data_IF_265979675210
#
_entry.id   IF_265979675210
#
_cell.length_a   1.000
_cell.length_b   1.000
_cell.length_c   1.000
_cell.angle_alpha   90.00
_cell.angle_beta   90.00
_cell.angle_gamma   90.00
#
_symmetry.space_group_name_H-M   'P 1'
#
loop_
_entity.id
_entity.type
_entity.pdbx_description
1 polymer ?
#
# COMPACT_ATOMS: atom_id res chain seq x y z
N UNK A 1 39.68 -7.25 -21.46
CA UNK A 1 39.52 -6.83 -20.50
C UNK A 1 38.19 -6.08 -20.47
N UNK A 2 36.71 -6.78 -19.88
CA UNK A 2 35.83 -6.03 -20.08
C UNK A 2 35.88 -5.34 -18.63
N UNK A 3 35.24 -3.83 -18.93
CA UNK A 3 35.22 -2.88 -17.82
C UNK A 3 33.26 -3.33 -17.57
N UNK A 4 33.14 -4.16 -16.49
CA UNK A 4 31.98 -4.14 -16.49
C UNK A 4 31.26 -2.79 -15.39
N UNK A 5 30.56 -1.84 -15.84
CA UNK A 5 30.11 -0.90 -14.86
C UNK A 5 29.31 -1.35 -14.02
N UNK A 6 29.65 -1.52 -12.86
CA UNK A 6 28.90 -1.65 -11.86
C UNK A 6 27.54 -0.66 -11.29
N UNK A 7 26.47 -0.82 -11.86
CA UNK A 7 25.26 0.47 -11.12
C UNK A 7 25.42 0.70 -9.86
N UNK A 8 25.20 2.07 -9.84
CA UNK A 8 24.86 2.17 -9.08
C UNK A 8 23.58 1.84 -7.75
N UNK A 9 23.58 1.82 -6.96
CA UNK A 9 22.10 2.00 -6.16
C UNK A 9 21.31 2.87 -6.90
N UNK A 10 21.27 3.53 -7.28
CA UNK A 10 20.49 4.34 -7.79
C UNK A 10 20.11 4.16 -9.25
N UNK A 11 21.28 4.13 -10.17
CA UNK A 11 20.73 3.17 -11.10
C UNK A 11 20.14 2.22 -11.57
N UNK A 12 20.57 1.43 -10.25
CA UNK A 12 19.28 -0.16 -10.35
C UNK A 12 17.75 0.27 -9.80
N UNK A 13 17.67 1.56 -8.78
CA UNK A 13 16.13 1.41 -8.65
C UNK A 13 15.59 2.23 -9.61
N UNK A 14 16.07 3.10 -10.44
CA UNK A 14 15.81 3.60 -12.15
C UNK A 14 15.69 2.64 -12.91
N UNK A 15 17.06 1.68 -13.31
CA UNK A 15 16.65 0.42 -14.20
C UNK A 15 15.34 -0.29 -13.79
N UNK A 16 15.47 -0.99 -12.38
CA UNK A 16 13.66 -1.66 -12.16
C UNK A 16 12.49 -0.47 -11.87
N UNK A 17 12.79 0.74 -12.05
CA UNK A 17 11.45 1.25 -12.35
C UNK A 17 11.20 1.62 -13.45
N UNK A 18 11.94 1.65 -14.67
CA UNK A 18 11.38 1.67 -15.98
C UNK A 18 10.78 0.37 -16.50
N UNK A 19 11.63 -0.77 -15.91
CA UNK A 19 11.17 -2.44 -16.05
C UNK A 19 9.80 -2.52 -15.89
N UNK A 20 9.29 -2.00 -15.07
CA UNK A 20 7.93 -1.89 -14.56
C UNK A 20 6.65 -0.78 -14.57
N UNK A 21 7.12 0.41 -15.13
CA UNK A 21 6.41 1.27 -15.68
C UNK A 21 5.15 1.30 -16.07
N UNK A 22 5.46 0.00 -17.59
CA UNK A 22 4.44 -0.07 -18.61
C UNK A 22 3.37 -1.14 -17.80
N UNK A 23 3.78 -1.67 -16.94
CA UNK A 23 2.55 -2.29 -15.77
C UNK A 23 2.14 -1.49 -14.51
N UNK A 24 2.39 -0.42 -14.11
CA UNK A 24 1.89 0.09 -13.25
C UNK A 24 1.30 2.07 -13.43
N UNK A 25 1.33 2.17 -14.41
CA UNK A 25 1.02 3.28 -15.24
C UNK A 25 1.53 4.38 -14.62
N UNK A 26 1.66 5.69 -15.15
CA UNK A 26 2.23 6.66 -14.83
C UNK A 26 1.44 7.86 -13.60
N UNK A 27 0.26 7.59 -13.18
CA UNK A 27 -0.17 8.56 -12.86
C UNK A 27 -0.10 7.88 -11.24
N UNK A 28 -0.32 8.86 -10.22
CA UNK A 28 -0.63 8.65 -8.69
C UNK A 28 -1.06 9.69 -8.54
N UNK A 29 -2.59 9.71 -7.50
CA UNK A 29 -3.35 10.99 -7.02
C UNK A 29 -3.28 10.68 -5.63
N UNK A 30 -3.29 9.38 -5.18
CA UNK A 30 -3.00 9.57 -3.28
C UNK A 30 -2.19 7.88 -3.34
N UNK A 31 -1.82 8.04 -2.35
CA UNK A 31 -0.68 7.17 -1.49
C UNK A 31 -0.90 6.85 -0.42
N UNK A 32 -1.49 5.78 0.60
CA UNK A 32 -2.12 5.07 1.71
C UNK A 32 -0.87 5.20 2.37
N UNK A 33 -0.46 5.22 3.44
CA UNK A 33 0.83 5.23 4.42
C UNK A 33 0.59 4.96 6.05
N UNK A 34 1.19 3.67 6.01
CA UNK A 34 1.17 3.18 7.43
C UNK A 34 2.49 3.89 8.23
N UNK A 35 3.04 3.80 9.59
CA UNK A 35 3.79 3.93 9.88
C UNK A 35 4.81 3.84 9.44
N UNK A 36 5.01 2.24 9.13
CA UNK A 36 6.56 1.85 8.45
C UNK A 36 6.89 2.38 6.69
N UNK A 37 5.98 2.09 6.01
CA UNK A 37 6.30 2.67 4.52
C UNK A 37 6.38 4.31 4.64
N UNK A 38 5.62 5.20 5.52
CA UNK A 38 5.75 6.85 5.84
C UNK A 38 7.18 7.10 6.42
N UNK A 39 7.97 6.52 7.19
CA UNK A 39 8.88 6.35 7.98
C UNK A 39 10.41 5.96 6.48
N UNK A 40 9.88 4.83 5.71
CA UNK A 40 11.40 4.48 4.51
C UNK A 40 11.15 5.62 3.53
N UNK A 41 9.70 6.03 3.29
CA UNK A 41 9.86 7.49 2.29
C UNK A 41 10.17 8.45 2.75
N UNK A 42 10.18 8.99 3.54
CA UNK A 42 10.90 10.16 4.64
C UNK A 42 12.71 9.78 4.25
N UNK A 43 12.77 8.57 4.34
CA UNK A 43 14.33 7.88 4.45
C UNK A 43 14.59 8.33 2.76
N UNK A 44 14.03 8.23 2.34
CA UNK A 44 14.21 8.62 0.69
C UNK A 44 13.81 10.14 -0.24
N UNK A 45 13.64 11.30 1.16
CA UNK A 45 12.97 12.47 0.67
C UNK A 45 14.36 13.42 0.07
N UNK A 46 13.81 14.65 0.46
CA UNK A 46 14.72 15.61 -0.10
C UNK A 46 15.90 16.16 0.43
N UNK A 47 15.58 15.31 1.58
CA UNK A 47 17.23 15.20 2.52
C UNK A 47 18.46 14.41 2.38
N UNK A 48 18.32 13.44 1.14
CA UNK A 48 19.12 12.40 0.81
C UNK A 48 20.14 13.41 -0.40
N UNK A 49 21.44 13.68 0.22
CA UNK A 49 22.40 14.13 -0.41
C UNK A 49 22.52 13.44 -1.90
N UNK A 50 23.27 14.38 -2.82
CA UNK A 50 23.44 13.80 -4.36
C UNK A 50 24.27 12.83 -4.01
N UNK A 51 23.83 11.58 -5.04
CA UNK A 51 25.13 10.60 -5.15
C UNK A 51 24.40 9.60 -3.82
N UNK A 52 24.15 9.92 -2.88
CA UNK A 52 24.82 8.86 -1.43
C UNK A 52 23.25 7.87 -1.47
N UNK A 53 22.29 7.75 -2.39
CA UNK A 53 21.44 7.03 -2.47
C UNK A 53 20.12 7.32 -3.61
N UNK A 54 18.77 6.29 -3.57
CA UNK A 54 17.93 6.33 -4.05
C UNK A 54 17.32 7.80 -3.95
N UNK A 55 16.75 8.59 -4.49
CA UNK A 55 15.95 9.67 -3.89
C UNK A 55 14.37 9.10 -4.22
N UNK A 56 13.72 9.38 -3.60
CA UNK A 56 11.81 8.93 -4.31
C UNK A 56 11.53 10.22 -4.47
N UNK A 57 10.90 10.54 -5.95
CA UNK A 57 9.83 11.81 -6.42
C UNK A 57 8.74 11.70 -6.28
N UNK A 58 7.54 12.22 -5.51
CA UNK A 58 5.91 11.87 -6.15
C UNK A 58 5.84 12.40 -7.02
N UNK A 59 4.52 12.04 -7.69
CA UNK A 59 3.65 12.32 -8.53
C UNK A 59 3.46 14.05 -8.49
N UNK A 60 3.23 14.79 -9.59
CA UNK A 60 2.83 16.45 -9.25
C UNK A 60 1.35 15.84 -9.15
N UNK A 61 1.18 16.83 -8.28
CA UNK A 61 0.04 16.73 -6.95
C UNK A 61 -0.95 15.90 -6.56
N UNK A 62 0.46 14.86 -6.36
CA UNK A 62 -0.07 13.55 -5.48
C UNK A 62 -0.12 14.25 -3.63
N UNK A 63 -1.25 13.08 -3.43
CA UNK A 63 -1.47 13.42 -1.63
C UNK A 63 -1.18 12.31 -0.78
N UNK A 64 -0.76 12.28 0.40
CA UNK A 64 -0.29 11.29 0.65
C UNK A 64 -1.69 11.28 2.08
N UNK A 65 -2.16 9.54 2.06
CA UNK A 65 -3.32 9.85 3.30
C UNK A 65 -2.64 9.12 4.23
N UNK A 66 -2.30 9.48 5.44
CA UNK A 66 -1.53 8.73 6.26
C UNK A 66 -2.51 8.43 7.55
N UNK A 67 -2.54 6.70 7.60
CA UNK A 67 -3.59 6.36 8.53
C UNK A 67 -3.28 5.42 10.06
N UNK A 68 -2.13 5.71 10.38
CA UNK A 68 -1.44 5.09 11.61
C UNK A 68 -1.15 6.01 12.26
N UNK A 69 -1.53 5.96 13.61
CA UNK A 69 -1.64 6.74 15.23
C UNK A 69 0.06 7.52 15.65
N UNK A 70 0.63 6.70 15.04
CA UNK A 70 2.03 6.93 15.24
C UNK A 70 2.96 7.77 14.32
N UNK A 71 2.16 8.30 12.89
CA UNK A 71 2.46 9.06 12.40
C UNK A 71 2.02 10.41 12.46
N UNK A 72 1.20 10.62 13.90
CA UNK A 72 0.78 12.38 14.24
C UNK A 72 2.02 12.92 14.78
N UNK A 73 3.08 12.16 15.34
CA UNK A 73 4.76 13.41 16.17
C UNK A 73 5.40 12.89 14.61
N UNK A 74 5.25 12.45 13.76
CA UNK A 74 6.11 12.39 12.47
C UNK A 74 5.79 13.88 11.22
N UNK A 75 4.56 13.60 11.76
CA UNK A 75 3.50 14.82 10.49
C UNK A 75 4.56 15.88 10.04
N UNK A 76 5.14 16.50 10.44
CA UNK A 76 6.07 17.78 10.06
C UNK A 76 7.27 17.56 9.90
N UNK A 77 7.88 16.43 10.58
CA UNK A 77 9.55 16.13 9.69
C UNK A 77 9.05 15.23 8.11
N UNK A 78 7.76 14.68 7.78
CA UNK A 78 7.14 14.02 6.87
C UNK A 78 7.29 15.29 5.43
N UNK A 79 6.53 16.11 6.26
CA UNK A 79 6.21 17.58 5.49
C UNK A 79 6.72 17.95 4.92
N UNK A 80 7.97 17.95 5.86
CA UNK A 80 9.42 18.84 5.42
C UNK A 80 10.20 18.15 4.19
N UNK A 81 9.98 16.31 3.98
CA UNK A 81 10.60 16.19 3.04
C UNK A 81 10.16 16.28 1.81
N UNK A 82 8.68 16.49 1.90
CA UNK A 82 7.85 16.42 0.63
C UNK A 82 7.00 17.69 0.32
N UNK A 83 7.28 18.95 0.58
CA UNK A 83 7.38 20.10 0.73
C UNK A 83 5.54 20.26 0.07
N UNK A 84 5.93 19.84 -1.32
CA UNK A 84 4.91 20.50 -2.42
C UNK A 84 3.66 19.10 -2.39
N UNK A 85 3.44 18.01 -1.75
CA UNK A 85 2.50 17.44 -1.47
C UNK A 85 1.38 17.47 -0.28
N UNK A 86 0.71 17.19 -0.55
CA UNK A 86 -0.56 17.56 0.39
C UNK A 86 -0.53 16.27 1.45
N UNK A 87 -0.68 16.52 2.22
CA UNK A 87 -0.78 15.40 3.62
C UNK A 87 -2.02 15.06 4.57
N UNK A 88 -2.62 14.54 4.68
CA UNK A 88 -3.77 13.91 5.56
C UNK A 88 -3.96 13.36 6.40
N UNK A 89 -4.04 12.81 7.56
CA UNK A 89 -4.81 11.93 8.21
C UNK A 89 -6.24 11.27 7.85
N UNK A 90 -5.95 9.96 7.98
CA UNK A 90 -7.45 9.34 8.11
C UNK A 90 -8.07 9.73 9.36
N UNK A 91 -9.09 10.33 9.26
CA UNK A 91 -9.66 10.50 10.46
C UNK A 91 -10.50 9.12 11.23
N UNK A 92 -10.19 9.04 12.61
CA UNK A 92 -10.72 8.02 13.50
C UNK A 92 -11.85 7.55 13.16
N UNK A 93 -12.90 8.14 13.05
CA UNK A 93 -14.18 7.41 12.87
C UNK A 93 -13.98 7.17 11.36
N UNK A 94 -12.97 6.97 10.07
CA UNK A 94 -13.28 6.01 9.01
C UNK A 94 -12.10 5.25 9.64
N UNK A 95 -11.05 5.10 10.17
CA UNK A 95 -10.42 4.19 10.57
C UNK A 95 -11.23 2.54 11.47
N UNK A 96 -11.85 3.15 12.35
CA UNK A 96 -12.94 2.60 12.99
C UNK A 96 -14.22 1.92 12.53
N UNK A 97 -14.76 2.81 11.67
CA UNK A 97 -15.48 1.95 10.96
C UNK A 97 -15.09 0.74 9.82
N UNK A 98 -13.70 1.46 9.35
CA UNK A 98 -13.25 0.05 8.00
C UNK A 98 -12.56 -1.39 9.80
N UNK A 99 -12.59 -0.99 10.06
CA UNK A 99 -12.32 -2.26 11.51
C UNK A 99 -13.19 -3.18 12.18
N UNK A 100 -14.43 -1.80 12.40
CA UNK A 100 -15.88 -2.81 12.89
C UNK A 100 -16.19 -3.06 11.76
N UNK A 101 -16.42 -2.83 10.51
CA UNK A 101 -16.89 -3.58 9.38
C UNK A 101 -16.21 -4.70 9.06
N UNK A 102 -15.22 -4.83 8.45
CA UNK A 102 -13.90 -5.61 8.63
C UNK A 102 -14.22 -6.90 9.48
N UNK A 103 -14.33 -6.71 10.89
CA UNK A 103 -14.66 -7.63 11.91
C UNK A 103 -15.77 -7.72 12.32
N UNK A 104 -17.00 -7.44 11.42
CA UNK A 104 -18.32 -7.55 11.56
C UNK A 104 -18.41 -8.95 10.35
N UNK A 105 -18.11 -8.61 8.58
CA UNK A 105 -17.66 -9.35 8.27
C UNK A 105 -16.99 -10.45 8.17
N UNK A 106 -16.12 -10.61 9.40
CA UNK A 106 -15.33 -12.02 9.66
C UNK A 106 -16.03 -12.84 10.39
N UNK A 107 -16.55 -12.29 11.59
CA UNK A 107 -17.46 -12.79 12.33
C UNK A 107 -18.53 -13.49 11.41
N UNK A 108 -19.30 -13.01 10.85
CA UNK A 108 -20.54 -13.25 10.19
C UNK A 108 -20.41 -14.42 8.75
N UNK A 109 -19.00 -14.10 8.71
CA UNK A 109 -18.64 -15.47 7.22
C UNK A 109 -18.16 -16.52 8.49
N UNK A 110 -17.62 -16.81 9.26
CA UNK A 110 -17.17 -17.25 10.18
C UNK A 110 -18.20 -18.30 10.54
N UNK A 111 -19.36 -17.32 11.33
CA UNK A 111 -20.75 -18.42 11.34
C UNK A 111 -21.17 -19.45 10.24
N UNK A 112 -21.35 -18.69 8.78
CA UNK A 112 -21.81 -19.16 7.42
C UNK A 112 -20.50 -20.57 7.43
N UNK A 113 -19.43 -20.79 8.05
CA UNK A 113 -18.57 -21.52 7.81
C UNK A 113 -17.69 -21.89 7.21
N UNK A 114 -16.99 -20.46 7.21
CA UNK A 114 -15.81 -20.30 5.68
C UNK A 114 -14.90 -20.01 7.09
N UNK A 115 -14.67 -19.94 8.04
CA UNK A 115 -13.52 -20.04 8.82
C UNK A 115 -13.03 -21.31 9.39
N UNK A 116 -11.71 -21.37 9.89
CA UNK A 116 -11.46 -20.16 11.31
C UNK A 116 -10.11 -19.23 10.20
N UNK A 117 -10.29 -18.18 10.14
CA UNK A 117 -9.74 -16.70 10.09
C UNK A 117 -8.69 -17.19 10.87
N UNK A 118 -7.14 -16.69 10.48
CA UNK A 118 -5.96 -16.10 11.53
C UNK A 118 -6.77 -14.97 12.31
N UNK A 119 -6.15 -14.80 13.77
CA UNK A 119 -6.29 -13.54 14.45
C UNK A 119 -5.15 -12.33 13.42
N UNK A 120 -5.72 -11.34 13.86
CA UNK A 120 -5.02 -10.01 13.10
C UNK A 120 -4.97 -9.30 14.04
N UNK A 121 -4.42 -8.39 13.84
CA UNK A 121 -3.51 -7.27 15.10
C UNK A 121 -3.89 -5.90 13.99
N UNK A 122 -4.36 -5.81 12.62
CA UNK A 122 -4.17 -4.51 11.58
C UNK A 122 -4.71 -4.84 10.72
N UNK A 123 -5.52 -4.08 10.13
CA UNK A 123 -5.63 -3.97 8.61
C UNK A 123 -4.49 -3.64 7.34
N UNK A 124 -4.66 -4.37 6.89
CA UNK A 124 -3.51 -3.80 5.43
C UNK A 124 -4.07 -2.65 5.04
N UNK A 125 -2.66 -1.56 4.59
CA UNK A 125 -2.72 -0.25 4.50
C UNK A 125 -3.57 -0.75 2.70
N UNK A 126 -3.55 -1.72 2.18
CA UNK A 126 -4.50 -1.71 0.60
C UNK A 126 -5.86 -2.38 1.16
N UNK A 127 -6.47 -3.11 2.06
CA UNK A 127 -7.97 -3.06 2.56
C UNK A 127 -8.12 -1.36 3.04
N UNK A 128 -7.74 -1.12 3.33
CA UNK A 128 -8.02 0.78 3.83
C UNK A 128 -8.03 1.69 2.62
N UNK A 129 -7.10 1.23 1.87
CA UNK A 129 -7.34 2.05 0.01
C UNK A 129 -8.38 1.69 -0.56
N UNK A 130 -8.82 0.34 -0.50
CA UNK A 130 -10.09 -0.10 -1.40
C UNK A 130 -11.26 0.36 -0.47
N UNK A 131 -11.42 0.28 0.62
CA UNK A 131 -12.22 0.72 1.33
C UNK A 131 -12.45 2.19 1.48
N UNK A 132 -11.64 3.41 1.67
CA UNK A 132 -11.71 4.45 1.07
C UNK A 132 -12.34 4.93 -0.45
N UNK A 133 -11.68 3.58 -1.35
CA UNK A 133 -12.03 4.10 -2.83
C UNK A 133 -13.44 3.78 -2.99
N UNK A 134 -14.02 2.70 -2.29
CA UNK A 134 -15.43 2.23 -2.69
C UNK A 134 -16.09 3.04 -1.98
N UNK A 135 -16.07 3.80 -1.11
CA UNK A 135 -16.37 5.22 -0.88
C UNK A 135 -16.83 6.49 -1.30
N UNK A 136 -15.41 6.97 -2.51
CA UNK A 136 -15.13 7.90 -3.09
C UNK A 136 -15.85 7.26 -4.93
N UNK A 137 -15.78 6.19 -5.32
CA UNK A 137 -16.10 5.31 -6.27
C UNK A 137 -17.37 4.41 -6.46
N UNK A 138 -17.96 4.26 -7.68
CA UNK A 138 -18.95 3.58 -7.59
C UNK A 138 -18.44 1.70 -8.06
N UNK A 139 -17.18 1.83 -8.92
CA UNK A 139 -16.49 0.65 -9.26
C UNK A 139 -14.88 0.70 -8.95
N UNK A 140 -14.28 -0.02 -8.16
CA UNK A 140 -12.88 0.04 -7.96
C UNK A 140 -12.05 -1.19 -8.74
N UNK A 141 -11.15 -0.53 -9.93
CA UNK A 141 -10.41 -1.35 -10.53
C UNK A 141 -8.96 -1.74 -9.28
N UNK A 142 -8.91 -3.19 -9.24
CA UNK A 142 -7.90 -3.51 -8.42
C UNK A 142 -6.17 -4.01 -9.40
N UNK A 143 -5.42 -3.92 -9.47
CA UNK A 143 -4.43 -4.46 -9.92
C UNK A 143 -3.42 -4.87 -9.00
N UNK A 144 -2.68 -5.93 -9.04
CA UNK A 144 -1.57 -6.43 -8.00
C UNK A 144 -2.03 -6.89 -6.94
N UNK A 145 -3.18 -7.26 -6.50
CA UNK A 145 -3.90 -7.66 -5.55
C UNK A 145 -3.73 -8.99 -5.60
N UNK A 146 -3.29 -10.28 -4.74
CA UNK A 146 -3.69 -11.55 -4.72
C UNK A 146 -5.10 -11.67 -4.03
N UNK A 147 -5.33 -12.68 -5.30
CA UNK A 147 -6.88 -13.30 -4.41
C UNK A 147 -6.58 -14.59 -3.72
N UNK A 148 -5.24 -15.39 -3.61
CA UNK A 148 -5.26 -16.25 -3.27
C UNK A 148 -4.35 -16.35 -1.98
N UNK A 149 -3.71 -17.19 -1.09
CA UNK A 149 -2.79 -17.44 -0.45
C UNK A 149 -1.40 -17.97 -0.45
N UNK A 150 -1.13 -18.16 -1.66
CA UNK A 150 0.21 -18.58 -2.34
C UNK A 150 0.74 -17.50 -3.16
N UNK A 151 -0.23 -16.19 -3.86
CA UNK A 151 0.14 -15.20 -4.04
C UNK A 151 0.19 -13.91 -3.17
N UNK A 152 -0.62 -13.91 -1.73
CA UNK A 152 -0.06 -13.31 -0.69
C UNK A 152 1.46 -13.66 -0.25
N UNK A 153 1.76 -14.69 -0.48
CA UNK A 153 3.23 -14.76 -0.02
C UNK A 153 4.19 -14.68 -0.62
N UNK A 154 3.96 -13.58 -1.77
CA UNK A 154 5.13 -13.64 -2.42
C UNK A 154 5.43 -12.05 -2.15
N UNK A 155 6.41 -11.25 -2.48
CA UNK A 155 7.18 -9.97 -1.93
C UNK A 155 6.39 -9.06 -2.70
N UNK A 156 6.01 -8.43 -1.49
CA UNK A 156 5.07 -7.20 -1.04
C UNK A 156 5.88 -5.78 -2.45
N UNK A 157 5.45 -5.73 -3.24
CA UNK A 157 6.26 -4.27 -3.96
C UNK A 157 5.55 -3.07 -3.92
N UNK A 158 6.14 -2.65 -2.98
CA UNK A 158 5.87 -1.05 -2.58
C UNK A 158 6.79 0.11 -3.00
N UNK A 159 7.46 0.26 -4.54
CA UNK A 159 8.45 0.76 -4.82
C UNK A 159 8.52 2.26 -4.26
N UNK A 160 10.38 2.59 -3.52
CA UNK A 160 11.30 1.44 -4.02
C UNK A 160 11.74 0.53 -3.07
N UNK A 161 10.19 0.22 -2.31
CA UNK A 161 10.17 -0.92 -1.23
C UNK A 161 9.66 -2.54 -1.85
N UNK A 162 11.02 -3.49 -1.26
CA UNK A 162 10.27 -4.65 -1.38
C UNK A 162 10.64 -5.08 0.00
N UNK A 163 9.28 -6.10 0.28
CA UNK A 163 9.05 -6.65 1.82
C UNK A 163 8.36 -7.66 1.65
N UNK A 164 8.35 -8.95 2.93
CA UNK A 164 7.97 -9.68 3.37
C UNK A 164 6.12 -9.55 3.64
N UNK A 165 4.85 -10.03 3.15
CA UNK A 165 4.00 -10.11 3.76
C UNK A 165 3.61 -9.71 5.46
N UNK A 166 3.50 -8.55 6.36
CA UNK A 166 2.95 -8.64 7.30
C UNK A 166 2.09 -9.87 7.82
N UNK A 167 2.87 -10.25 9.06
CA UNK A 167 2.16 -11.81 9.82
C UNK A 167 0.45 -10.57 10.69
N UNK A 168 0.61 -9.43 11.14
CA UNK A 168 -0.50 -8.63 11.36
C UNK A 168 -1.30 -8.63 10.97
N UNK A 169 -1.50 -8.99 9.40
CA UNK A 169 -2.82 -9.27 8.66
C UNK A 169 -3.48 -10.42 8.88
N UNK A 170 -4.70 -10.47 8.63
CA UNK A 170 -5.43 -12.24 8.17
C UNK A 170 -5.33 -12.09 6.49
N UNK A 171 -4.12 -12.33 6.49
CA UNK A 171 -4.39 -12.83 4.84
C UNK A 171 -5.37 -13.38 3.76
N UNK A 172 -5.62 -14.66 4.32
CA UNK A 172 -6.75 -15.67 4.28
C UNK A 172 -8.18 -14.67 4.18
N UNK A 173 -8.57 -13.88 4.96
CA UNK A 173 -9.71 -13.36 5.24
C UNK A 173 -9.66 -12.24 3.97
N UNK A 174 -8.07 -11.62 4.03
CA UNK A 174 -8.15 -10.18 3.34
C UNK A 174 -8.79 -11.40 1.66
N UNK A 175 -7.95 -12.23 1.30
CA UNK A 175 -8.31 -12.51 -0.44
C UNK A 175 -9.31 -12.91 -0.21
N UNK A 176 -10.38 -13.68 0.86
CA UNK A 176 -11.67 -13.96 0.55
C UNK A 176 -13.06 -12.63 0.15
N UNK A 177 -12.48 -11.67 1.29
CA UNK A 177 -13.16 -10.22 1.37
C UNK A 177 -12.66 -10.08 -0.22
N UNK A 178 -12.03 -10.29 -1.15
CA UNK A 178 -11.43 -9.26 -2.42
C UNK A 178 -12.40 -10.00 -3.41
N UNK A 179 -12.40 -11.57 -3.31
CA UNK A 179 -13.30 -12.06 -4.21
C UNK A 179 -14.66 -11.70 -3.84
N UNK A 180 -15.39 -11.74 -2.74
CA UNK A 180 -16.45 -11.54 -2.42
C UNK A 180 -16.99 -10.34 -3.03
N UNK A 181 -15.95 -9.04 -2.74
CA UNK A 181 -15.83 -7.98 -3.51
C UNK A 181 -16.17 -7.64 -5.15
N UNK A 182 -15.18 -8.49 -5.73
CA UNK A 182 -15.26 -8.58 -7.11
C UNK A 182 -16.31 -9.29 -7.55
N UNK A 183 -16.67 -10.77 -6.62
CA UNK A 183 -18.54 -11.16 -7.13
C UNK A 183 -19.57 -10.15 -6.89
N UNK A 184 -19.59 -9.35 -5.82
CA UNK A 184 -20.53 -8.59 -5.48
C UNK A 184 -20.51 -6.76 -6.92
N UNK A 185 -19.45 -7.46 -7.81
CA UNK A 185 -19.35 -5.90 -8.81
C UNK A 185 -19.05 -4.44 -8.42
N UNK A 186 -18.72 -4.65 -6.98
CA UNK A 186 -18.16 -3.39 -6.17
C UNK A 186 -16.12 -3.69 -6.51
N UNK A 187 -15.96 -4.68 -6.87
CA UNK A 187 -14.67 -4.20 -7.16
C UNK A 187 -14.29 -5.47 -8.61
N UNK A 188 -13.52 -4.94 -9.61
CA UNK A 188 -12.92 -5.51 -10.71
C UNK A 188 -11.52 -5.97 -10.30
N UNK A 189 -11.14 -7.67 -10.16
CA UNK A 189 -10.01 -7.79 -9.62
C UNK A 189 -8.94 -8.19 -10.87
N UNK A 190 -8.01 -7.36 -11.40
CA UNK A 190 -6.65 -8.00 -12.64
C UNK A 190 -6.13 -8.91 -11.93
N UNK A 191 -6.67 -10.01 -11.96
CA UNK A 191 -5.59 -10.82 -11.52
C UNK A 191 -5.09 -11.83 -12.93
N UNK A 192 -3.84 -12.43 -12.62
CA UNK A 192 -2.48 -12.67 -13.91
C UNK A 192 -2.96 -14.23 -14.15
#
# INVERSE_FOLDING_TARGET
AEGGSSLTAVELIKADDAKYIPFTGQRTTYRVLNKKHALKLQALGRSVAPGAGPRFVPAPGEAFLLWHYALVSRGAALAREFPDNRMYYLSTNVLNWQMETYSALRRDLYALGLGPFPCYSALSSGLHGIFLALRMCETVNLFGFSIDLPGVATRVHFRPIVERPSAAHSWAFDTLLLRLLDLSGRVNLCTA
#
